data_IF_977864384319
#
_entry.id   IF_977864384319
#
_cell.length_a   1.000
_cell.length_b   1.000
_cell.length_c   1.000
_cell.angle_alpha   90.00
_cell.angle_beta   90.00
_cell.angle_gamma   90.00
#
_symmetry.space_group_name_H-M   'P 1'
#
loop_
_entity.id
_entity.type
_entity.pdbx_description
1 polymer ?
#
# COMPACT_ATOMS: atom_id res chain seq x y z
N UNK A 1 12.20 -10.20 43.24
CA UNK A 1 11.88 -9.55 41.90
C UNK A 1 11.64 -10.39 40.37
N UNK A 2 12.69 -11.41 40.01
CA UNK A 2 12.36 -13.04 39.38
C UNK A 2 11.29 -13.39 39.01
N UNK A 3 10.32 -13.29 39.95
CA UNK A 3 9.09 -14.29 40.09
C UNK A 3 8.02 -13.28 39.54
N UNK A 4 8.52 -11.89 39.68
CA UNK A 4 7.49 -10.87 38.83
C UNK A 4 7.84 -10.97 37.67
N UNK A 5 8.73 -11.08 36.98
CA UNK A 5 9.57 -10.92 36.15
C UNK A 5 9.06 -11.96 34.91
N UNK A 6 8.86 -13.44 35.92
CA UNK A 6 8.63 -14.63 35.29
C UNK A 6 7.02 -14.42 34.62
N UNK A 7 6.45 -13.98 35.69
CA UNK A 7 4.80 -13.67 35.34
C UNK A 7 4.63 -12.80 34.46
N UNK A 8 5.52 -11.41 34.12
CA UNK A 8 5.79 -10.78 33.22
C UNK A 8 5.73 -11.38 31.73
N UNK A 9 6.76 -12.28 31.61
CA UNK A 9 7.28 -13.04 30.35
C UNK A 9 6.04 -14.10 29.52
N UNK A 10 5.18 -14.88 30.74
CA UNK A 10 4.63 -15.59 30.68
C UNK A 10 2.86 -15.44 30.58
N UNK A 11 2.44 -15.07 31.64
CA UNK A 11 1.04 -14.50 32.38
C UNK A 11 0.63 -13.43 31.31
N UNK A 12 1.64 -12.38 31.80
CA UNK A 12 1.17 -10.77 31.46
C UNK A 12 1.45 -10.25 29.97
N UNK A 13 1.27 -11.62 29.57
CA UNK A 13 2.00 -11.70 27.82
C UNK A 13 0.98 -11.79 26.70
N UNK A 14 0.81 -11.28 25.78
CA UNK A 14 -0.26 -11.56 24.99
C UNK A 14 0.16 -12.84 23.90
N UNK A 15 -0.63 -13.45 23.52
CA UNK A 15 -0.61 -14.41 22.64
C UNK A 15 0.62 -14.19 21.70
N UNK A 16 0.42 -12.62 20.95
CA UNK A 16 1.79 -12.71 19.84
C UNK A 16 3.27 -12.47 20.85
N UNK A 17 3.14 -11.88 22.20
CA UNK A 17 4.31 -11.96 22.38
C UNK A 17 4.69 -13.54 22.83
N UNK A 18 4.09 -14.30 23.58
CA UNK A 18 4.23 -15.71 23.84
C UNK A 18 4.48 -16.25 22.92
N UNK A 19 3.93 -16.24 20.70
CA UNK A 19 4.74 -16.92 19.95
C UNK A 19 5.98 -16.49 19.55
N UNK A 20 5.83 -15.00 19.66
CA UNK A 20 7.59 -14.11 19.79
C UNK A 20 9.06 -14.98 20.62
N UNK A 21 8.28 -15.44 21.49
CA UNK A 21 9.61 -15.80 22.84
C UNK A 21 9.51 -17.19 22.53
N UNK A 22 8.41 -18.07 22.18
CA UNK A 22 8.91 -19.38 21.74
C UNK A 22 9.49 -19.52 20.57
N UNK A 23 8.95 -18.81 19.09
CA UNK A 23 10.23 -19.13 18.42
C UNK A 23 11.70 -18.04 18.65
N UNK A 24 12.53 -16.98 19.45
CA UNK A 24 13.16 -16.74 19.83
C UNK A 24 13.90 -18.29 20.32
N UNK A 25 13.16 -18.97 21.18
CA UNK A 25 14.03 -20.29 21.78
C UNK A 25 14.17 -21.37 21.06
N UNK A 26 13.04 -21.41 20.32
CA UNK A 26 13.52 -22.63 19.15
C UNK A 26 14.32 -22.45 18.14
N UNK A 27 14.87 -21.07 17.52
CA UNK A 27 15.53 -20.62 16.70
C UNK A 27 16.89 -20.36 17.14
N UNK A 28 17.20 -20.15 18.19
CA UNK A 28 18.28 -20.67 18.98
C UNK A 28 18.66 -22.21 19.44
N UNK A 29 18.00 -23.17 19.41
CA UNK A 29 18.53 -24.17 19.66
C UNK A 29 19.02 -25.48 18.77
N UNK A 30 19.06 -24.65 17.19
CA UNK A 30 19.30 -25.04 16.15
C UNK A 30 18.61 -26.77 15.86
N UNK A 31 17.99 -27.25 16.31
CA UNK A 31 17.09 -27.60 16.06
C UNK A 31 16.13 -28.06 15.07
N UNK A 32 16.28 -28.86 14.35
CA UNK A 32 15.24 -29.47 12.68
C UNK A 32 13.95 -29.86 13.59
N UNK A 33 13.65 -29.65 14.98
CA UNK A 33 12.53 -30.48 15.34
C UNK A 33 11.59 -29.68 14.88
N UNK A 34 10.70 -29.92 14.22
CA UNK A 34 9.56 -29.01 13.36
C UNK A 34 8.86 -28.55 14.05
N UNK A 35 9.32 -27.45 13.71
CA UNK A 35 8.52 -26.26 14.39
C UNK A 35 6.87 -26.05 14.02
N UNK A 36 6.42 -26.24 15.46
CA UNK A 36 5.41 -26.75 15.87
C UNK A 36 4.38 -25.54 15.60
N UNK A 37 3.26 -25.52 14.52
CA UNK A 37 2.89 -24.80 14.80
C UNK A 37 2.44 -23.79 15.45
N UNK A 38 2.47 -22.29 15.67
CA UNK A 38 1.82 -21.72 16.69
C UNK A 38 0.81 -20.95 16.48
N UNK A 39 0.08 -20.89 14.99
CA UNK A 39 -0.45 -19.86 14.55
C UNK A 39 -1.79 -20.37 15.33
N UNK A 40 -2.34 -21.70 15.40
CA UNK A 40 -3.99 -22.32 15.57
C UNK A 40 -3.39 -22.39 17.15
N UNK A 41 -2.83 -21.66 17.86
CA UNK A 41 -2.74 -22.44 19.61
C UNK A 41 -3.40 -20.97 20.40
N UNK A 42 -4.11 -21.65 21.39
CA UNK A 42 -4.76 -20.26 22.11
C UNK A 42 -3.38 -19.99 23.25
N UNK A 43 -3.86 -18.96 23.99
CA UNK A 43 -2.97 -18.53 25.03
C UNK A 43 -2.62 -19.93 26.31
N UNK A 44 -3.68 -20.06 26.54
CA UNK A 44 -2.93 -21.01 28.18
C UNK A 44 -1.92 -22.31 26.89
N UNK A 45 -2.00 -22.90 25.69
CA UNK A 45 -1.17 -23.90 25.37
C UNK A 45 0.23 -23.23 24.86
N UNK A 46 0.16 -21.72 24.39
CA UNK A 46 1.23 -21.27 24.69
C UNK A 46 2.15 -20.74 25.51
N UNK A 47 1.39 -20.25 26.53
CA UNK A 47 1.80 -20.23 27.89
C UNK A 47 2.83 -21.81 28.75
N UNK A 48 1.99 -22.48 28.49
CA UNK A 48 2.30 -24.35 28.92
C UNK A 48 3.44 -24.50 27.41
N UNK A 49 3.53 -24.49 26.28
CA UNK A 49 4.41 -24.56 25.84
C UNK A 49 5.90 -23.74 26.11
N UNK A 50 5.72 -22.55 26.17
CA UNK A 50 6.90 -21.57 26.70
C UNK A 50 7.59 -22.17 28.00
N UNK A 51 6.62 -22.75 28.76
CA UNK A 51 6.79 -23.14 30.22
C UNK A 51 8.11 -24.46 30.07
N UNK A 52 7.76 -25.19 29.20
CA UNK A 52 7.98 -26.26 28.34
C UNK A 52 9.52 -25.88 28.14
N UNK A 53 9.56 -25.29 27.23
CA UNK A 53 10.98 -24.59 26.67
C UNK A 53 11.80 -24.05 27.73
N UNK A 54 11.18 -23.63 28.73
CA UNK A 54 12.35 -23.09 29.79
C UNK A 54 12.47 -24.15 30.73
N UNK A 55 11.99 -24.96 31.23
CA UNK A 55 12.28 -25.89 32.36
C UNK A 55 13.47 -26.64 31.09
N UNK A 56 13.56 -27.03 29.86
CA UNK A 56 14.51 -27.79 29.18
C UNK A 56 15.18 -27.44 28.35
N UNK A 57 15.51 -25.67 28.67
CA UNK A 57 16.43 -25.05 27.88
C UNK A 57 18.07 -24.78 29.34
N UNK A 58 16.59 -24.83 30.42
CA UNK A 58 17.65 -24.61 31.81
C UNK A 58 18.11 -25.73 32.88
N UNK A 59 16.89 -26.86 32.20
CA UNK A 59 17.31 -28.13 32.91
C UNK A 59 16.72 -28.20 34.79
N UNK A 60 15.52 -27.10 34.79
CA UNK A 60 14.47 -26.85 36.07
C UNK A 60 13.69 -28.05 36.05
N UNK A 61 13.16 -28.57 37.08
CA UNK A 61 11.98 -29.62 36.95
C UNK A 61 11.04 -28.17 36.81
N UNK A 62 9.58 -29.28 36.43
CA UNK A 62 8.72 -28.43 36.22
C UNK A 62 7.98 -27.69 37.28
N UNK A 63 8.06 -28.75 38.09
CA UNK A 63 7.28 -28.71 39.68
C UNK A 63 7.72 -27.56 40.46
N UNK A 64 8.97 -27.50 40.34
CA UNK A 64 9.89 -26.32 40.73
C UNK A 64 10.02 -24.81 39.95
N UNK A 65 9.59 -25.03 38.90
CA UNK A 65 9.50 -23.88 38.05
C UNK A 65 7.80 -22.89 38.77
N UNK A 66 7.18 -24.39 38.69
CA UNK A 66 5.87 -23.85 38.50
C UNK A 66 5.05 -23.15 40.05
N UNK A 67 5.65 -24.30 41.27
CA UNK A 67 5.89 -24.29 42.67
C UNK A 67 6.85 -22.58 43.08
N UNK A 68 8.05 -22.21 42.15
CA UNK A 68 8.80 -20.87 42.81
C UNK A 68 9.88 -21.37 43.57
N UNK A 69 9.61 -22.64 43.96
CA UNK A 69 11.07 -23.17 44.85
C UNK A 69 12.40 -23.07 44.69
N UNK A 70 12.55 -22.18 43.52
CA UNK A 70 14.38 -21.93 43.05
C UNK A 70 15.27 -21.75 44.05
N UNK A 71 16.18 -22.62 43.38
CA UNK A 71 17.23 -22.31 44.58
C UNK A 71 18.09 -21.03 44.16
N UNK A 72 18.92 -20.82 44.21
CA UNK A 72 20.24 -19.60 43.95
C UNK A 72 20.58 -19.42 42.60
N UNK A 73 20.88 -20.71 42.35
CA UNK A 73 21.54 -21.02 41.17
C UNK A 73 20.72 -20.98 39.23
N UNK A 74 19.45 -21.36 40.25
CA UNK A 74 18.62 -21.56 38.98
C UNK A 74 17.39 -20.38 38.69
N UNK A 75 17.49 -19.78 39.87
CA UNK A 75 16.82 -18.43 39.73
C UNK A 75 18.06 -17.35 39.21
N UNK A 76 18.90 -17.56 39.42
CA UNK A 76 19.87 -16.64 38.75
C UNK A 76 19.89 -17.20 36.55
N UNK A 77 19.93 -18.37 36.80
CA UNK A 77 19.68 -18.65 34.99
C UNK A 77 18.36 -18.49 34.74
N UNK A 78 17.55 -18.66 35.62
CA UNK A 78 16.23 -18.20 35.12
C UNK A 78 16.33 -16.46 34.42
N UNK A 79 16.53 -16.02 35.80
CA UNK A 79 16.40 -14.27 35.36
C UNK A 79 17.43 -14.02 33.98
N UNK A 80 18.92 -14.18 34.09
CA UNK A 80 19.71 -14.41 32.25
C UNK A 80 18.60 -14.98 31.35
N UNK A 81 18.38 -16.17 31.49
CA UNK A 81 17.05 -16.70 30.47
C UNK A 81 16.13 -15.55 29.84
N UNK A 82 15.65 -14.62 31.17
CA UNK A 82 14.60 -13.69 30.66
C UNK A 82 14.97 -12.81 30.27
N UNK A 83 15.91 -12.07 30.54
CA UNK A 83 16.73 -11.20 29.78
C UNK A 83 17.33 -11.18 28.59
N UNK A 84 17.69 -12.66 28.40
CA UNK A 84 18.46 -12.66 26.83
C UNK A 84 17.36 -13.03 26.12
N UNK A 85 16.01 -13.60 26.15
CA UNK A 85 15.43 -13.20 25.48
C UNK A 85 14.24 -11.86 25.47
N UNK A 86 14.50 -10.58 26.38
CA UNK A 86 13.85 -9.75 26.70
C UNK A 86 14.67 -8.70 25.04
N UNK A 87 15.96 -9.16 25.63
CA UNK A 87 17.45 -8.46 24.64
C UNK A 87 17.25 -8.85 23.57
N UNK A 88 16.99 -9.84 23.35
CA UNK A 88 16.78 -10.29 21.94
C UNK A 88 15.39 -9.86 21.66
N UNK A 89 14.40 -9.72 22.33
CA UNK A 89 13.19 -8.69 21.52
C UNK A 89 13.32 -7.92 20.93
N UNK A 90 13.99 -7.01 21.86
CA UNK A 90 14.41 -5.40 21.80
C UNK A 90 14.98 -5.21 20.68
N UNK A 91 16.11 -5.81 20.48
CA UNK A 91 17.47 -6.05 18.97
C UNK A 91 16.73 -6.39 18.06
N UNK A 92 15.12 -7.07 17.62
CA UNK A 92 14.98 -7.46 16.62
C UNK A 92 13.96 -6.30 16.44
N UNK A 93 13.52 -5.79 17.42
CA UNK A 93 12.24 -4.62 17.39
C UNK A 93 13.48 -3.08 16.53
N UNK A 94 14.66 -3.16 17.49
CA UNK A 94 15.46 -1.84 16.88
C UNK A 94 15.71 -2.13 15.46
N UNK A 95 16.02 -3.34 14.86
CA UNK A 95 17.04 -3.50 13.86
C UNK A 95 15.42 -3.39 12.90
N UNK A 96 14.48 -3.83 13.30
CA UNK A 96 13.45 -3.24 12.04
C UNK A 96 12.98 -2.26 12.18
N UNK A 97 13.01 -1.40 13.46
CA UNK A 97 12.76 0.01 13.07
C UNK A 97 13.51 0.43 12.06
N UNK A 98 14.92 0.67 11.63
CA UNK A 98 15.95 1.09 10.53
C UNK A 98 15.59 0.59 9.67
N UNK A 99 14.45 -0.48 8.98
CA UNK A 99 14.51 -0.85 7.66
C UNK A 99 12.97 -0.42 7.44
N UNK A 100 12.27 0.13 8.21
CA UNK A 100 10.91 0.79 8.01
C UNK A 100 10.44 1.89 8.36
N UNK A 101 11.75 3.06 9.24
CA UNK A 101 11.42 4.60 9.41
C UNK A 101 11.41 4.92 8.04
N UNK A 102 11.45 4.89 6.69
CA UNK A 102 10.54 5.24 5.65
C UNK A 102 9.20 5.62 5.40
N UNK A 103 8.50 4.40 6.08
CA UNK A 103 7.12 4.83 6.10
C UNK A 103 6.26 5.92 7.48
N UNK A 104 7.57 5.93 8.12
CA UNK A 104 6.71 6.62 9.13
C UNK A 104 6.14 8.22 9.30
N UNK A 105 5.25 8.53 9.10
CA UNK A 105 3.87 9.33 9.20
C UNK A 105 4.34 10.31 7.78
N UNK A 106 4.81 9.12 6.91
CA UNK A 106 4.10 9.36 5.41
C UNK A 106 3.45 8.44 4.42
N UNK A 107 2.18 8.85 4.39
CA UNK A 107 0.78 7.85 3.69
C UNK A 107 1.15 7.85 2.54
N UNK A 108 1.86 8.06 1.50
CA UNK A 108 2.41 8.22 0.39
C UNK A 108 3.21 6.30 0.14
N UNK A 109 4.01 6.53 0.99
CA UNK A 109 4.69 5.45 1.07
C UNK A 109 4.16 4.25 1.76
N UNK A 110 3.69 4.66 2.70
CA UNK A 110 2.61 3.45 3.38
C UNK A 110 1.54 2.97 1.80
N UNK A 111 0.91 3.85 1.08
CA UNK A 111 0.40 3.14 0.73
C UNK A 111 1.09 2.40 -0.86
N UNK A 112 2.47 2.74 -1.09
CA UNK A 112 2.90 2.33 -2.52
C UNK A 112 3.77 0.60 -1.72
N UNK A 113 4.38 0.93 0.01
CA UNK A 113 4.57 -0.41 0.39
C UNK A 113 3.59 -1.51 0.15
N UNK A 114 2.56 -1.02 0.49
CA UNK A 114 1.15 -2.09 0.79
C UNK A 114 0.67 -2.69 -0.71
N UNK A 115 0.82 -1.73 -1.76
CA UNK A 115 0.46 -2.14 -2.61
C UNK A 115 1.39 -3.26 -3.64
N UNK A 116 2.67 -2.70 -3.15
CA UNK A 116 3.92 -3.50 -3.82
C UNK A 116 4.14 -5.00 -2.83
N UNK A 117 3.70 -5.23 -1.52
CA UNK A 117 3.67 -6.17 -1.26
C UNK A 117 2.89 -6.97 -1.27
N UNK A 118 1.90 -6.84 -1.60
CA UNK A 118 0.53 -7.24 -2.37
C UNK A 118 0.74 -8.36 -3.39
N UNK A 119 1.14 -7.67 -4.64
CA UNK A 119 2.12 -7.89 -5.54
C UNK A 119 2.98 -8.64 -5.62
N UNK A 120 4.27 -8.44 -4.34
CA UNK A 120 5.31 -9.68 -4.83
C UNK A 120 4.90 -11.18 -3.64
N UNK A 121 3.66 -11.17 -2.83
CA UNK A 121 2.85 -11.74 -2.13
C UNK A 121 2.58 -12.94 -3.57
N UNK A 122 1.50 -11.92 -4.18
CA UNK A 122 0.88 -12.66 -5.57
C UNK A 122 2.00 -13.20 -6.61
N UNK A 123 2.55 -12.91 -6.43
CA UNK A 123 3.78 -13.19 -7.56
C UNK A 123 4.62 -14.44 -7.52
N UNK A 124 4.82 -14.25 -5.97
CA UNK A 124 5.88 -15.36 -5.35
C UNK A 124 7.39 -14.58 -5.39
N UNK A 125 7.46 -13.44 -5.27
CA UNK A 125 8.58 -13.05 -5.77
C UNK A 125 9.68 -12.31 -4.57
N UNK A 126 10.78 -12.51 -4.74
CA UNK A 126 11.88 -12.14 -3.47
C UNK A 126 12.78 -11.31 -3.91
N UNK A 127 13.11 -10.94 -5.27
CA UNK A 127 13.93 -10.02 -5.84
C UNK A 127 13.54 -9.25 -6.55
N UNK A 128 13.19 -7.55 -6.12
CA UNK A 128 12.75 -6.78 -6.69
C UNK A 128 14.11 -5.46 -6.92
N UNK A 129 14.11 -5.15 -8.02
CA UNK A 129 14.62 -4.16 -8.54
C UNK A 129 14.11 -3.20 -9.91
N UNK A 130 14.81 -2.31 -9.53
CA UNK A 130 13.78 -0.84 -10.50
C UNK A 130 14.50 -1.05 -12.38
N UNK A 131 13.67 -1.08 -12.95
CA UNK A 131 12.54 -1.27 -12.96
C UNK A 131 11.50 -2.37 -12.41
N UNK A 132 10.61 -2.82 -12.23
CA UNK A 132 9.75 -4.02 -11.80
C UNK A 132 9.28 -4.76 -12.38
N UNK A 133 9.33 -5.12 -13.54
CA UNK A 133 8.72 -5.00 -15.06
C UNK A 133 8.30 -6.82 -14.59
N UNK A 134 8.88 -7.45 -13.75
CA UNK A 134 8.43 -8.55 -13.80
C UNK A 134 7.41 -8.86 -12.85
N UNK A 135 6.56 -8.26 -12.14
CA UNK A 135 5.77 -7.83 -11.07
C UNK A 135 4.55 -8.03 -12.21
N UNK A 136 3.73 -9.19 -12.18
CA UNK A 136 2.78 -8.73 -13.04
C UNK A 136 1.83 -8.55 -12.33
N UNK A 137 0.64 -7.27 -12.60
CA UNK A 137 -0.21 -6.86 -11.81
C UNK A 137 -1.27 -7.57 -12.98
N UNK A 138 -1.31 -8.55 -14.18
CA UNK A 138 -2.05 -9.17 -14.65
C UNK A 138 -2.52 -10.26 -13.74
N UNK A 139 -3.79 -11.02 -14.34
CA UNK A 139 -3.75 -12.60 -13.76
C UNK A 139 -2.97 -13.24 -14.47
N UNK A 140 -2.54 -14.24 -13.89
CA UNK A 140 -2.38 -15.47 -14.32
C UNK A 140 -2.90 -15.90 -15.47
N UNK A 141 -3.00 -16.12 -16.55
CA UNK A 141 -3.29 -16.83 -17.86
C UNK A 141 -3.52 -18.14 -17.07
N UNK A 142 -4.81 -18.38 -16.65
CA UNK A 142 -5.08 -20.01 -16.62
C UNK A 142 -5.30 -20.27 -17.99
N UNK A 143 -3.81 -21.05 -18.47
CA UNK A 143 -3.29 -21.29 -19.93
C UNK A 143 -3.04 -22.86 -19.45
N UNK A 144 -4.42 -23.32 -18.39
CA UNK A 144 -3.75 -25.11 -18.49
C UNK A 144 -5.90 -25.42 -19.45
N UNK A 145 -5.64 -24.64 -20.79
CA UNK A 145 -5.78 -25.94 -21.62
C UNK A 145 -5.37 -26.93 -21.88
N UNK A 146 -5.50 -28.39 -20.82
CA UNK A 146 -5.42 -29.71 -21.10
C UNK A 146 -6.56 -30.29 -20.19
N UNK A 147 -7.60 -30.73 -21.12
CA UNK A 147 -8.79 -31.82 -20.64
C UNK A 147 -7.71 -32.73 -19.73
N UNK A 148 -8.35 -33.53 -19.13
CA UNK A 148 -8.20 -34.76 -18.04
C UNK A 148 -7.69 -34.68 -16.96
N UNK A 149 -8.82 -34.65 -16.10
CA UNK A 149 -9.12 -35.04 -14.91
C UNK A 149 -8.47 -34.43 -13.73
N UNK A 150 -8.93 -32.92 -13.34
CA UNK A 150 -8.50 -31.69 -12.34
C UNK A 150 -9.78 -32.35 -10.97
N UNK A 151 -10.42 -33.26 -10.75
CA UNK A 151 -11.37 -33.17 -9.73
C UNK A 151 -11.03 -33.93 -8.59
N UNK A 152 -9.46 -34.63 -8.10
CA UNK A 152 -9.03 -35.28 -6.90
C UNK A 152 -7.31 -34.59 -6.56
N UNK A 153 -7.46 -33.90 -7.35
CA UNK A 153 -5.95 -33.98 -7.02
C UNK A 153 -5.42 -32.40 -6.99
N UNK A 154 -6.34 -31.43 -7.36
CA UNK A 154 -5.60 -29.89 -6.36
C UNK A 154 -5.51 -29.18 -5.19
N UNK A 155 -5.60 -30.27 -3.96
CA UNK A 155 -5.86 -29.81 -2.84
C UNK A 155 -4.39 -30.13 -2.39
N UNK A 156 -3.64 -31.44 -3.11
CA UNK A 156 -1.87 -31.26 -2.39
C UNK A 156 -1.21 -30.22 -2.76
N UNK A 157 -1.44 -29.88 -4.03
CA UNK A 157 -0.82 -29.06 -5.22
C UNK A 157 -0.59 -27.53 -4.13
N UNK A 158 -1.88 -26.95 -3.66
CA UNK A 158 -1.91 -25.61 -2.63
C UNK A 158 -1.16 -25.61 -1.55
N UNK A 159 -0.87 -26.69 -1.00
CA UNK A 159 -0.46 -26.99 -0.09
C UNK A 159 1.29 -27.35 0.30
N UNK A 160 1.73 -28.25 -1.02
CA UNK A 160 2.95 -27.81 -1.57
C UNK A 160 3.58 -26.41 -2.10
N UNK A 161 2.36 -25.85 -2.98
CA UNK A 161 2.95 -24.53 -3.25
C UNK A 161 3.00 -23.27 -1.63
N UNK A 162 2.37 -23.56 -1.03
CA UNK A 162 2.75 -23.13 0.28
C UNK A 162 3.83 -23.01 1.17
N UNK A 163 4.06 -24.73 1.04
CA UNK A 163 5.26 -24.80 1.80
C UNK A 163 6.41 -24.51 0.95
N UNK A 164 6.04 -24.03 -0.36
CA UNK A 164 7.99 -23.61 -1.39
C UNK A 164 7.80 -22.58 -1.13
N UNK A 165 6.86 -21.56 -1.26
CA UNK A 165 6.25 -19.86 -1.69
C UNK A 165 7.93 -19.25 -0.61
N UNK A 166 8.48 -18.73 -0.72
CA UNK A 166 9.01 -17.89 -0.01
C UNK A 166 9.03 -16.78 0.85
N UNK A 167 8.22 -16.55 0.03
CA UNK A 167 7.05 -14.79 0.40
C UNK A 167 6.22 -15.48 1.80
N UNK A 168 5.75 -16.73 1.86
CA UNK A 168 4.26 -16.93 2.37
C UNK A 168 4.00 -16.09 3.77
N UNK A 169 5.43 -15.87 4.55
CA UNK A 169 5.03 -15.21 5.73
C UNK A 169 4.84 -13.62 5.72
N UNK A 170 5.03 -13.21 4.57
CA UNK A 170 4.42 -11.88 4.52
C UNK A 170 3.11 -11.71 4.04
N UNK A 171 2.17 -13.14 3.87
CA UNK A 171 0.71 -12.83 3.82
C UNK A 171 -0.22 -11.93 4.64
N UNK A 172 0.00 -11.98 6.21
CA UNK A 172 -0.54 -11.45 7.72
C UNK A 172 -0.58 -9.73 6.62
N UNK A 173 0.29 -9.38 5.74
CA UNK A 173 0.43 -7.43 5.73
C UNK A 173 -0.48 -7.78 4.38
N UNK A 174 -0.79 -8.37 3.21
CA UNK A 174 -1.99 -8.31 2.20
C UNK A 174 -2.90 -8.17 3.01
N UNK A 175 -3.36 -8.49 4.44
CA UNK A 175 -4.72 -7.94 5.05
C UNK A 175 -4.69 -6.39 5.03
N UNK A 176 -3.94 -5.77 5.35
CA UNK A 176 -3.41 -4.49 5.20
C UNK A 176 -4.07 -4.03 4.56
N UNK A 177 -5.34 -2.43 4.79
CA UNK A 177 -5.43 -2.23 3.73
C UNK A 177 -5.82 -0.35 4.25
N UNK A 178 -5.00 0.64 3.75
CA UNK A 178 -5.07 1.73 4.43
C UNK A 178 -6.79 2.88 4.08
N UNK A 179 -6.90 2.50 3.07
CA UNK A 179 -8.35 2.63 3.01
C UNK A 179 -9.33 2.31 3.79
N UNK A 180 -9.26 1.60 4.46
CA UNK A 180 -10.07 0.73 5.34
C UNK A 180 -9.88 1.33 6.86
N UNK A 181 -8.25 1.92 7.30
CA UNK A 181 -7.96 1.78 8.71
C UNK A 181 -7.52 3.17 8.95
N UNK A 182 -7.55 3.56 10.63
CA UNK A 182 -7.38 4.87 10.89
C UNK A 182 -5.71 4.90 11.12
N UNK A 183 -5.31 3.46 11.95
CA UNK A 183 -4.34 3.38 12.25
C UNK A 183 -2.74 2.19 11.91
N UNK A 184 -2.97 2.36 10.36
CA UNK A 184 -2.56 1.38 9.07
C UNK A 184 -1.25 1.49 9.34
N UNK A 185 -0.05 2.33 9.90
CA UNK A 185 1.16 2.65 10.12
C UNK A 185 1.51 1.19 11.40
N UNK A 186 0.75 1.81 12.43
CA UNK A 186 1.31 1.03 13.81
C UNK A 186 0.69 -0.77 13.38
N UNK A 187 -0.14 -0.83 12.71
CA UNK A 187 -0.51 -2.43 12.02
C UNK A 187 0.27 -2.55 11.37
N UNK A 188 1.37 -2.16 10.33
CA UNK A 188 2.36 -2.62 9.92
C UNK A 188 3.46 -2.84 10.74
N UNK A 189 3.99 -1.89 11.43
CA UNK A 189 4.87 -2.40 12.41
C UNK A 189 4.74 -3.96 13.14
N UNK A 190 3.37 -3.79 13.78
CA UNK A 190 3.27 -4.71 14.84
C UNK A 190 2.91 -6.58 13.67
N UNK A 191 2.61 -6.34 12.48
CA UNK A 191 2.61 -7.15 11.41
C UNK A 191 3.84 -7.55 11.48
N UNK A 192 4.83 -7.03 10.98
CA UNK A 192 6.40 -6.72 10.59
C UNK A 192 7.21 -7.17 11.90
N UNK A 193 7.24 -6.91 13.07
CA UNK A 193 7.52 -7.57 14.05
C UNK A 193 7.11 -8.98 14.42
N UNK A 194 6.20 -9.11 14.16
CA UNK A 194 5.57 -10.17 14.71
C UNK A 194 6.49 -11.34 13.44
N UNK A 195 6.19 -11.01 12.32
CA UNK A 195 6.96 -11.66 10.86
C UNK A 195 8.07 -11.95 11.31
N UNK A 196 8.82 -11.05 11.83
CA UNK A 196 10.47 -11.05 11.62
C UNK A 196 10.98 -11.81 12.79
N UNK A 197 10.23 -12.15 14.10
CA UNK A 197 10.46 -12.56 14.92
C UNK A 197 9.85 -14.04 14.80
N UNK A 198 9.14 -14.08 14.08
CA UNK A 198 8.86 -15.66 14.11
C UNK A 198 9.26 -16.65 12.64
N UNK A 199 9.88 -16.13 11.92
CA UNK A 199 10.69 -16.59 10.78
C UNK A 199 12.16 -16.70 11.47
N UNK A 200 12.96 -17.80 10.15
CA UNK A 200 14.00 -18.46 10.68
C UNK A 200 15.16 -17.25 10.63
N UNK A 201 16.41 -17.34 10.83
CA UNK A 201 17.29 -15.92 10.69
C UNK A 201 17.22 -15.83 9.17
N UNK A 202 17.55 -16.97 8.07
CA UNK A 202 17.94 -16.38 6.86
C UNK A 202 16.85 -16.10 5.62
N UNK A 203 15.03 -16.52 6.63
CA UNK A 203 14.16 -15.70 5.98
C UNK A 203 14.17 -14.39 6.33
N UNK A 204 14.45 -13.97 7.53
CA UNK A 204 14.80 -12.64 8.29
C UNK A 204 15.45 -11.78 7.48
N UNK A 205 16.82 -12.30 7.44
CA UNK A 205 17.89 -11.38 6.62
C UNK A 205 17.03 -10.85 4.97
N UNK A 206 16.83 -11.59 4.51
CA UNK A 206 16.05 -12.02 3.27
C UNK A 206 14.55 -10.99 2.84
N UNK A 207 14.02 -10.95 4.23
CA UNK A 207 12.81 -9.97 4.73
C UNK A 207 13.42 -8.10 4.83
N UNK A 208 14.56 -7.90 5.44
CA UNK A 208 15.16 -7.10 5.62
C UNK A 208 15.68 -6.73 4.17
N UNK A 209 16.52 -7.47 3.37
CA UNK A 209 17.04 -7.07 2.24
C UNK A 209 15.65 -6.84 1.10
N UNK A 210 14.55 -7.43 1.11
CA UNK A 210 13.32 -7.07 0.81
C UNK A 210 12.61 -5.44 0.99
N UNK A 211 12.70 -5.31 2.43
CA UNK A 211 12.40 -4.08 2.78
C UNK A 211 13.43 -3.04 2.35
N UNK A 212 14.44 -2.91 2.44
CA UNK A 212 15.88 -2.17 1.77
C UNK A 212 15.77 -1.93 0.35
N UNK A 213 14.97 -3.13 -0.49
CA UNK A 213 14.77 -2.92 -1.76
C UNK A 213 13.31 -1.81 -2.20
N UNK A 214 12.63 -1.96 -1.40
CA UNK A 214 11.26 -1.60 -1.37
C UNK A 214 11.61 -0.16 -1.15
N UNK A 215 12.76 0.50 -0.44
CA UNK A 215 12.99 1.68 0.42
C UNK A 215 13.64 2.66 -0.85
N UNK A 216 14.45 1.74 -1.25
CA UNK A 216 15.27 2.42 -2.79
C UNK A 216 14.43 2.28 -3.85
N UNK A 217 13.73 1.57 -4.62
CA UNK A 217 12.66 1.93 -5.42
C UNK A 217 11.41 2.91 -5.03
N UNK A 218 11.32 2.99 -3.85
CA UNK A 218 10.23 4.03 -3.26
C UNK A 218 11.36 5.81 -3.32
N UNK A 219 12.25 5.86 -3.32
CA UNK A 219 12.98 6.92 -3.09
C UNK A 219 13.48 6.84 -4.64
N UNK A 220 13.53 6.67 -5.55
CA UNK A 220 13.73 6.56 -6.64
C UNK A 220 12.49 7.13 -7.83
N UNK A 221 11.05 6.75 -7.24
CA UNK A 221 9.63 7.09 -7.93
C UNK A 221 9.34 8.36 -6.77
N UNK A 222 9.98 8.48 -6.41
CA UNK A 222 9.29 9.49 -5.15
C UNK A 222 10.18 10.71 -5.63
N UNK A 223 11.13 10.84 -6.39
CA UNK A 223 12.11 11.98 -7.06
C UNK A 223 11.66 11.86 -8.69
N UNK A 224 11.08 11.25 -9.15
CA UNK A 224 10.43 11.03 -10.19
C UNK A 224 9.48 11.66 -10.23
N UNK A 225 8.09 11.30 -10.08
CA UNK A 225 7.33 12.18 -9.81
C UNK A 225 6.76 13.10 -9.44
N UNK A 226 6.58 14.35 -10.26
CA UNK A 226 6.37 15.89 -10.11
C UNK A 226 4.79 16.03 -9.56
N UNK A 227 4.72 15.87 -8.08
CA UNK A 227 4.02 15.86 -7.31
C UNK A 227 3.10 17.44 -7.23
N UNK A 228 3.91 18.28 -8.07
CA UNK A 228 3.23 19.70 -8.13
C UNK A 228 2.65 19.75 -9.40
N UNK A 229 2.12 18.83 -10.05
CA UNK A 229 1.13 18.73 -11.08
C UNK A 229 -0.08 18.86 -10.67
N UNK A 230 -1.02 19.49 -11.50
CA UNK A 230 -2.69 19.89 -11.55
C UNK A 230 -3.30 18.64 -10.84
N UNK A 231 -3.16 17.41 -10.74
CA UNK A 231 -3.44 16.36 -10.87
C UNK A 231 -3.69 15.90 -9.31
N UNK A 232 -2.37 16.01 -8.75
CA UNK A 232 -2.12 15.93 -7.31
C UNK A 232 -2.43 17.02 -6.39
N UNK A 233 -2.73 18.21 -7.04
CA UNK A 233 -3.04 19.40 -5.91
C UNK A 233 -4.37 20.11 -6.28
N UNK A 234 -5.41 19.04 -7.06
CA UNK A 234 -6.82 20.20 -6.91
C UNK A 234 -7.29 19.64 -5.77
N UNK A 235 -8.17 20.58 -5.36
CA UNK A 235 -9.26 20.44 -4.02
C UNK A 235 -10.77 20.03 -4.25
N UNK A 236 -10.66 19.70 -5.66
CA UNK A 236 -12.34 19.81 -6.55
C UNK A 236 -12.80 18.06 -5.97
N UNK A 237 -13.45 17.63 -4.94
CA UNK A 237 -13.64 16.90 -4.43
C UNK A 237 -14.36 15.96 -5.39
N UNK A 238 -15.00 16.21 -6.54
CA UNK A 238 -15.90 15.82 -7.63
C UNK A 238 -15.00 15.38 -8.44
N UNK A 239 -14.17 16.27 -9.02
CA UNK A 239 -12.52 15.79 -9.94
C UNK A 239 -12.34 14.39 -9.23
N UNK A 240 -11.67 14.88 -8.02
CA UNK A 240 -10.80 13.88 -7.88
C UNK A 240 -11.60 12.20 -7.56
N UNK A 241 -12.78 12.64 -7.01
CA UNK A 241 -13.85 11.03 -6.86
C UNK A 241 -13.74 10.66 -8.43
N UNK A 242 -14.53 11.31 -9.73
CA UNK A 242 -14.22 11.05 -10.93
C UNK A 242 -13.23 10.36 -11.57
N UNK A 243 -11.60 11.24 -11.34
CA UNK A 243 -10.33 10.21 -11.58
C UNK A 243 -9.90 9.40 -10.62
N UNK A 244 -10.32 9.28 -9.30
CA UNK A 244 -10.14 7.63 -8.60
C UNK A 244 -10.78 6.75 -9.08
N UNK A 245 -12.49 6.84 -9.27
CA UNK A 245 -13.11 5.67 -10.34
C UNK A 245 -12.50 5.44 -11.18
N UNK A 246 -12.11 6.44 -12.34
CA UNK A 246 -11.73 6.06 -13.27
C UNK A 246 -10.35 5.62 -13.38
N UNK A 247 -9.50 5.43 -12.53
CA UNK A 247 -7.98 5.41 -12.60
C UNK A 247 -8.37 3.54 -11.67
N UNK A 248 -8.97 3.67 -11.17
CA UNK A 248 -9.82 1.82 -9.93
C UNK A 248 -10.16 0.73 -11.20
N UNK A 249 -10.68 1.69 -12.02
CA UNK A 249 -11.49 0.69 -13.02
C UNK A 249 -10.56 0.16 -14.12
N UNK A 250 -9.51 1.11 -14.88
CA UNK A 250 -8.37 1.18 -15.74
C UNK A 250 -7.29 0.58 -14.84
N UNK A 251 -6.84 0.35 -13.92
CA UNK A 251 -5.61 0.02 -12.66
C UNK A 251 -6.17 -0.76 -11.66
N UNK A 252 -7.58 -2.31 -11.65
CA UNK A 252 -7.97 -2.55 -10.75
C UNK A 252 -7.58 -3.16 -9.43
N UNK A 253 -6.26 -3.82 -9.73
CA UNK A 253 -5.00 -4.94 -9.81
C UNK A 253 -3.77 -3.70 -8.67
N UNK A 254 -3.68 -2.67 -9.12
CA UNK A 254 -3.46 -1.64 -8.34
C UNK A 254 -4.04 -0.95 -7.07
N UNK A 255 -5.05 -0.89 -7.32
CA UNK A 255 -6.06 0.08 -6.40
C UNK A 255 -6.11 -0.60 -5.26
N UNK A 256 -6.17 -0.43 -4.34
CA UNK A 256 -6.44 -0.30 -3.17
C UNK A 256 -8.40 0.01 -2.93
N UNK A 257 -8.39 -0.84 -1.86
CA UNK A 257 -10.21 -1.37 -1.65
C UNK A 257 -10.86 0.65 -1.76
N UNK A 258 -12.08 0.04 -2.13
CA UNK A 258 -13.05 1.39 -2.63
C UNK A 258 -12.73 2.38 -1.67
N UNK A 259 -12.44 3.97 -1.23
CA UNK A 259 -12.89 4.83 -0.18
C UNK A 259 -14.14 5.93 -0.30
N UNK A 260 -14.41 6.36 0.57
CA UNK A 260 -14.97 7.62 0.57
C UNK A 260 -14.41 8.67 0.98
N UNK A 261 -13.67 8.58 1.68
CA UNK A 261 -12.53 9.63 2.24
C UNK A 261 -12.01 10.51 0.96
N UNK A 262 -12.23 11.70 0.74
CA UNK A 262 -10.73 12.52 -0.38
C UNK A 262 -9.66 12.45 -0.15
N UNK A 263 -9.14 12.85 1.38
CA UNK A 263 -7.35 12.45 1.01
C UNK A 263 -7.16 10.70 0.81
N UNK A 264 -7.84 9.86 1.27
CA UNK A 264 -7.42 8.31 0.98
C UNK A 264 -7.76 8.51 -0.44
N UNK A 265 -8.76 8.82 -1.46
CA UNK A 265 -8.54 8.59 -2.82
C UNK A 265 -7.62 9.39 -3.59
N UNK A 266 -7.17 10.98 -2.84
CA UNK A 266 -5.54 11.48 -3.31
C UNK A 266 -4.67 10.51 -3.21
N UNK A 267 -3.91 9.74 -1.70
CA UNK A 267 -3.18 8.90 -1.61
C UNK A 267 -3.61 7.43 -2.22
N UNK A 268 -4.74 7.13 -2.93
CA UNK A 268 -5.00 5.89 -3.74
C UNK A 268 -4.46 6.51 -5.16
N UNK A 269 -4.35 7.44 -5.63
CA UNK A 269 -4.40 7.84 -7.08
C UNK A 269 -2.89 8.28 -7.73
N UNK A 270 -2.18 8.78 -5.68
CA UNK A 270 -0.89 9.01 -6.14
C UNK A 270 -0.20 7.75 -6.57
N UNK A 271 -0.32 6.89 -5.22
CA UNK A 271 0.24 5.26 -5.42
C UNK A 271 -0.28 4.57 -6.31
N UNK A 272 -0.96 4.61 -7.42
CA UNK A 272 -1.28 3.90 -8.42
C UNK A 272 -0.19 4.72 -9.66
N UNK A 273 0.18 6.04 -9.75
CA UNK A 273 0.86 6.75 -10.50
C UNK A 273 2.69 6.18 -9.71
N UNK A 274 3.00 6.26 -8.64
CA UNK A 274 3.92 5.19 -7.87
C UNK A 274 4.37 4.22 -8.27
N UNK A 275 3.50 3.32 -8.42
CA UNK A 275 3.48 2.00 -9.06
C UNK A 275 3.41 1.24 -10.63
N UNK A 276 2.67 2.48 -10.99
CA UNK A 276 3.04 2.28 -12.73
C UNK A 276 4.79 2.76 -12.76
N UNK A 277 4.84 4.11 -12.07
CA UNK A 277 6.32 4.33 -12.09
C UNK A 277 7.41 3.23 -12.15
N UNK A 278 7.28 2.46 -10.65
CA UNK A 278 7.77 1.83 -10.20
C UNK A 278 8.03 0.29 -11.18
N UNK A 279 7.01 -0.45 -12.22
CA UNK A 279 6.77 -1.41 -12.92
C UNK A 279 6.86 -1.61 -14.39
N UNK A 280 6.73 -0.02 -15.17
CA UNK A 280 7.08 0.07 -16.47
C UNK A 280 8.52 0.49 -17.00
N UNK A 281 8.59 0.73 -18.24
CA UNK A 281 10.08 0.85 -18.50
C UNK A 281 9.70 2.81 -18.69
N UNK A 282 10.97 3.25 -18.14
CA UNK A 282 10.93 4.67 -17.95
C UNK A 282 10.71 5.75 -19.05
N UNK A 283 10.66 5.27 -20.10
CA UNK A 283 10.25 6.16 -21.41
C UNK A 283 9.27 5.82 -21.60
N UNK A 284 8.14 4.27 -21.26
CA UNK A 284 6.76 4.11 -21.68
C UNK A 284 5.93 5.15 -20.27
N UNK A 285 6.31 4.98 -19.34
CA UNK A 285 6.00 5.96 -17.85
C UNK A 285 5.88 6.92 -18.52
N UNK A 286 6.93 7.39 -18.94
CA UNK A 286 6.61 8.91 -19.18
C UNK A 286 5.50 9.18 -20.64
N UNK A 287 5.33 8.61 -21.26
CA UNK A 287 4.14 8.68 -22.32
C UNK A 287 2.93 8.33 -21.49
N UNK A 288 2.48 7.45 -20.60
CA UNK A 288 1.67 7.08 -20.10
C UNK A 288 1.06 8.40 -18.81
N UNK A 289 2.44 9.13 -18.02
CA UNK A 289 2.11 9.73 -17.36
C UNK A 289 1.29 10.82 -18.01
N UNK A 290 1.91 11.29 -19.29
CA UNK A 290 1.47 12.43 -20.01
C UNK A 290 0.34 11.98 -20.56
N UNK A 291 -0.58 10.72 -21.17
CA UNK A 291 -1.48 10.35 -20.87
C UNK A 291 -3.18 10.32 -19.97
N UNK A 292 -2.59 10.04 -18.97
CA UNK A 292 -3.51 9.89 -17.89
C UNK A 292 -3.61 11.47 -17.22
N UNK A 293 -2.18 12.66 -17.21
CA UNK A 293 -2.39 13.90 -16.73
C UNK A 293 -3.33 14.52 -17.91
N UNK A 294 -3.15 14.45 -19.55
CA UNK A 294 -3.83 15.16 -19.98
C UNK A 294 -5.34 14.66 -19.78
N UNK A 295 -5.64 13.11 -19.98
CA UNK A 295 -7.60 12.89 -19.55
C UNK A 295 -8.11 13.79 -18.36
N UNK A 296 -7.07 13.85 -17.49
CA UNK A 296 -7.65 14.45 -15.56
C UNK A 296 -7.69 16.17 -16.50
N UNK A 297 -6.86 17.05 -17.27
CA UNK A 297 -7.09 18.18 -17.31
C UNK A 297 -8.39 18.46 -18.30
N UNK A 298 -8.48 17.28 -19.61
CA UNK A 298 -9.77 17.78 -20.10
C UNK A 298 -10.48 17.89 -19.33
N UNK A 299 -10.80 16.46 -18.26
CA UNK A 299 -11.70 16.53 -17.44
C UNK A 299 -12.30 17.48 -16.70
N UNK A 300 -10.88 18.41 -16.21
CA UNK A 300 -11.10 19.30 -15.34
C UNK A 300 -11.62 20.78 -16.07
N UNK A 301 -11.29 21.11 -17.26
CA UNK A 301 -11.47 21.92 -18.34
C UNK A 301 -13.21 21.85 -18.43
N UNK A 302 -13.88 20.66 -18.16
CA UNK A 302 -15.28 20.34 -18.32
C UNK A 302 -16.06 20.92 -17.12
N UNK A 303 -15.14 20.16 -16.09
CA UNK A 303 -16.11 20.43 -14.55
C UNK A 303 -15.27 22.23 -14.50
N UNK A 304 -14.66 23.10 -14.80
CA UNK A 304 -14.64 24.38 -14.97
C UNK A 304 -15.50 24.82 -15.82
N UNK A 305 -15.81 24.86 -17.13
CA UNK A 305 -17.04 25.47 -18.11
C UNK A 305 -18.29 24.68 -17.24
N UNK A 306 -18.20 24.15 -16.36
CA UNK A 306 -19.78 24.11 -15.77
C UNK A 306 -20.51 24.93 -15.34
N UNK A 307 -19.46 25.41 -14.22
CA UNK A 307 -19.48 26.86 -13.61
C UNK A 307 -19.38 28.54 -15.03
N UNK A 308 -19.03 28.23 -16.24
CA UNK A 308 -19.00 29.30 -16.63
C UNK A 308 -19.85 28.39 -18.40
N UNK A 309 -21.15 28.20 -18.00
CA UNK A 309 -22.08 27.75 -18.94
C UNK A 309 -22.43 28.18 -19.58
N UNK A 310 -21.89 29.84 -20.19
CA UNK A 310 -21.93 31.01 -21.21
C UNK A 310 -22.36 29.56 -22.35
N UNK A 311 -23.86 29.51 -22.23
CA UNK A 311 -24.49 28.58 -23.12
C UNK A 311 -24.23 28.36 -24.88
N UNK A 312 -23.67 27.91 -25.48
CA UNK A 312 -22.98 28.46 -27.19
C UNK A 312 -24.14 29.26 -27.84
N UNK A 313 -25.38 29.40 -27.29
CA UNK A 313 -26.30 30.68 -27.42
C UNK A 313 -25.41 31.96 -27.49
N UNK A 314 -24.66 31.97 -26.39
CA UNK A 314 -24.32 33.56 -26.35
C UNK A 314 -23.26 33.93 -27.58
N UNK A 315 -22.54 32.89 -28.08
CA UNK A 315 -21.23 32.97 -29.25
C UNK A 315 -22.42 33.04 -30.35
N UNK A 316 -24.22 32.65 -30.32
CA UNK A 316 -24.43 33.05 -31.58
C UNK A 316 -25.26 34.30 -31.35
N UNK A 317 -25.06 35.19 -32.12
CA UNK A 317 -26.46 36.29 -32.20
C UNK A 317 -27.49 36.45 -32.55
N UNK A 318 -28.04 35.57 -31.44
CA UNK A 318 -29.74 35.24 -31.77
C UNK A 318 -30.50 36.47 -31.79
N UNK A 319 -30.48 37.55 -32.93
CA UNK A 319 -31.70 38.83 -33.37
C UNK A 319 -32.85 38.10 -33.38
N UNK A 320 -34.09 39.01 -33.18
CA UNK A 320 -35.24 38.84 -32.95
C UNK A 320 -35.22 39.42 -34.84
N UNK A 321 -36.26 38.46 -35.68
CA UNK A 321 -36.62 39.20 -37.05
C UNK A 321 -36.68 40.75 -37.30
N UNK A 322 -37.17 41.23 -36.34
CA UNK A 322 -37.44 42.88 -36.39
C UNK A 322 -36.14 43.44 -35.86
N UNK A 323 -35.36 42.86 -34.79
CA UNK A 323 -34.06 43.48 -34.31
C UNK A 323 -33.47 43.41 -36.02
N UNK A 324 -33.33 42.67 -36.62
CA UNK A 324 -32.49 42.45 -37.81
C UNK A 324 -33.10 43.14 -39.03
N UNK A 325 -34.10 43.67 -38.85
CA UNK A 325 -34.82 44.79 -39.74
C UNK A 325 -34.19 45.76 -39.36
N UNK A 326 -33.99 46.01 -38.27
CA UNK A 326 -33.61 47.31 -37.57
C UNK A 326 -31.87 47.71 -37.65
N UNK A 327 -31.44 46.22 -37.61
CA UNK A 327 -30.19 46.11 -37.69
C UNK A 327 -29.59 46.38 -39.01
N UNK A 328 -30.20 45.76 -40.07
CA UNK A 328 -29.89 46.27 -41.56
C UNK A 328 -30.15 47.37 -42.11
N UNK A 329 -30.97 48.15 -41.83
CA UNK A 329 -31.40 49.90 -41.69
C UNK A 329 -30.03 50.78 -41.19
N UNK A 330 -30.01 50.19 -40.23
CA UNK A 330 -28.51 50.86 -39.40
C UNK A 330 -27.38 50.62 -39.83
N UNK A 331 -27.42 49.48 -40.35
CA UNK A 331 -26.22 48.83 -41.65
C UNK A 331 -26.12 49.30 -42.79
N UNK A 332 -27.33 50.22 -43.45
CA UNK A 332 -27.13 50.56 -44.82
C UNK A 332 -27.84 49.22 -45.97
N UNK A 333 -28.71 48.53 -45.73
CA UNK A 333 -29.19 47.63 -46.40
C UNK A 333 -27.84 46.35 -46.56
N UNK A 334 -27.06 46.34 -45.93
CA UNK A 334 -26.44 45.41 -45.73
C UNK A 334 -26.92 44.00 -45.45
N UNK A 335 -26.47 42.71 -46.22
CA UNK A 335 -26.82 41.55 -46.09
C UNK A 335 -27.06 40.77 -44.58
N UNK A 336 -27.61 40.53 -43.72
CA UNK A 336 -27.49 39.26 -42.15
C UNK A 336 -26.38 38.98 -41.86
N UNK A 337 -25.71 38.59 -43.00
CA UNK A 337 -24.59 38.03 -42.81
C UNK A 337 -23.36 38.48 -42.91
N UNK A 338 -23.26 39.69 -43.20
CA UNK A 338 -22.27 40.91 -43.47
C UNK A 338 -22.31 41.64 -41.64
N UNK A 339 -23.71 41.62 -41.78
CA UNK A 339 -23.95 42.25 -40.27
C UNK A 339 -23.24 41.63 -39.31
N UNK A 340 -23.92 40.44 -39.54
CA UNK A 340 -22.72 39.10 -38.30
C UNK A 340 -21.36 39.27 -37.80
N UNK A 341 -21.12 38.89 -39.39
CA UNK A 341 -19.88 39.04 -39.80
C UNK A 341 -18.58 40.20 -39.09
N UNK A 342 -19.17 41.65 -38.84
CA UNK A 342 -18.60 42.80 -38.66
C UNK A 342 -19.15 42.54 -37.31
N UNK A 343 -20.40 42.58 -36.47
CA UNK A 343 -20.42 42.33 -34.98
C UNK A 343 -19.56 41.50 -34.50
N UNK A 344 -19.50 39.99 -34.92
CA UNK A 344 -18.23 39.06 -34.21
C UNK A 344 -16.74 39.88 -34.63
N UNK A 345 -16.50 40.18 -35.74
CA UNK A 345 -14.85 41.24 -35.99
C UNK A 345 -14.72 42.19 -34.17
N UNK A 346 -15.70 43.39 -34.02
CA UNK A 346 -16.07 43.90 -33.23
C UNK A 346 -15.83 43.23 -31.96
N UNK A 347 -17.10 42.37 -31.60
CA UNK A 347 -16.72 41.72 -30.20
C UNK A 347 -15.30 40.89 -29.69
N UNK A 348 -14.87 40.71 -31.08
CA UNK A 348 -13.68 39.94 -31.05
C UNK A 348 -12.64 40.26 -30.62
N UNK A 349 -12.57 42.01 -31.04
CA UNK A 349 -11.85 42.74 -30.77
C UNK A 349 -12.09 43.99 -29.39
N UNK A 350 -12.98 43.58 -28.85
CA UNK A 350 -13.02 44.25 -27.41
C UNK A 350 -12.77 43.35 -26.50
N UNK A 351 -13.51 42.11 -26.70
CA UNK A 351 -12.26 40.97 -25.91
C UNK A 351 -11.06 41.00 -26.00
N UNK A 352 -10.71 40.71 -26.74
CA UNK A 352 -8.90 41.48 -27.12
C UNK A 352 -8.29 42.08 -26.44
N UNK A 353 -8.87 43.59 -26.54
CA UNK A 353 -8.50 44.63 -25.72
C UNK A 353 -8.56 44.42 -24.02
N UNK A 354 -9.77 43.60 -23.71
CA UNK A 354 -9.89 43.15 -22.28
C UNK A 354 -9.48 42.36 -21.57
N UNK A 355 -8.55 41.38 -22.13
CA UNK A 355 -6.79 40.66 -22.00
C UNK A 355 -6.13 41.25 -22.05
N UNK A 356 -5.54 42.70 -22.39
CA UNK A 356 -4.50 42.74 -22.12
C UNK A 356 -4.82 44.25 -21.08
N UNK A 357 -5.57 44.49 -20.15
CA UNK A 357 -5.88 45.49 -19.59
C UNK A 357 -5.78 44.79 -17.66
N UNK A 358 -5.71 43.29 -17.59
CA UNK A 358 -5.52 42.41 -16.42
C UNK A 358 -4.46 42.10 -15.67
#
# INVERSE_FOLDING_TARGET
MIHKRYQELIRNSTIEDLRKYITIIETRRNNNRKTKDLNDRNKTQLEFLLKEYICENLNIDREILDSGNLNKEELELLGNFIDDIFSLSKNIKNELDDYIGWLHEQPRAIYFFLVMIHAIYKNDFTNICYPVIKLSFEEPKDNLNTDITKRELIKPIKELEDILSEVNHLKPLTKICPNKSTSTYKRIISTLDFIVTSISSRKRERTYELLQDLEEIYTMIFHRINTNKNIFKTSNSDLIEWYYRSLTKEFPKVALSLTENTDKKKQSILCIFDVLCATTEPEEFTKLEETLTEKFNRKKRVFNNKGNKISKEERTLTFSEDDWSKLTKIAGDQSKNQIKVKLKEMIDLELGKSQEKG
#
